data_IF_065855397218
#
_entry.id   IF_065855397218
#
_cell.length_a   1.000
_cell.length_b   1.000
_cell.length_c   1.000
_cell.angle_alpha   90.00
_cell.angle_beta   90.00
_cell.angle_gamma   90.00
#
_symmetry.space_group_name_H-M   'P 1'
#
loop_
_entity.id
_entity.type
_entity.pdbx_description
1 polymer ?
#
# COMPACT_ATOMS: atom_id res chain seq x y z
N UNK A 1 20.93 -14.13 15.82
CA UNK A 1 19.44 -13.35 15.69
C UNK A 1 18.20 -14.91 15.76
N UNK A 2 18.11 -14.83 17.08
CA UNK A 2 17.68 -16.14 17.76
C UNK A 2 16.48 -16.45 17.16
N UNK A 3 16.72 -17.29 16.17
CA UNK A 3 15.39 -18.16 15.44
C UNK A 3 14.29 -18.53 16.01
N UNK A 4 14.66 -18.90 17.48
CA UNK A 4 13.66 -19.15 18.78
C UNK A 4 12.26 -18.39 18.67
N UNK A 5 12.49 -16.99 18.82
CA UNK A 5 11.31 -15.99 19.07
C UNK A 5 10.88 -15.70 17.69
N UNK A 6 11.37 -15.66 16.30
CA UNK A 6 10.38 -15.75 15.29
C UNK A 6 9.80 -17.22 14.99
N UNK A 7 10.05 -18.29 15.30
CA UNK A 7 9.57 -19.34 15.11
C UNK A 7 8.63 -20.04 15.79
N UNK A 8 8.15 -18.99 17.54
CA UNK A 8 7.30 -19.12 18.08
C UNK A 8 6.16 -18.61 17.82
N UNK A 9 6.50 -17.28 17.32
CA UNK A 9 5.75 -16.36 16.75
C UNK A 9 5.19 -17.04 15.97
N UNK A 10 5.45 -17.22 14.62
CA UNK A 10 5.03 -18.01 13.48
C UNK A 10 4.07 -19.28 13.51
N UNK A 11 4.29 -20.10 14.97
CA UNK A 11 3.55 -21.16 14.99
C UNK A 11 2.45 -20.63 16.09
N UNK A 12 2.24 -19.57 16.11
CA UNK A 12 0.93 -19.44 16.96
C UNK A 12 0.31 -18.85 16.02
N UNK A 13 0.70 -18.59 14.60
CA UNK A 13 -0.19 -17.64 13.86
C UNK A 13 -1.61 -18.42 12.91
N UNK A 14 -2.59 -18.20 13.20
CA UNK A 14 -3.44 -19.11 12.11
C UNK A 14 -3.27 -17.77 10.91
N UNK A 15 -3.30 -18.26 10.22
CA UNK A 15 -3.84 -16.94 8.71
C UNK A 15 -5.13 -17.65 8.10
N UNK A 16 -6.03 -16.77 8.38
CA UNK A 16 -7.28 -16.51 7.88
C UNK A 16 -7.66 -16.79 6.54
N UNK A 17 -8.03 -18.17 6.21
CA UNK A 17 -8.45 -18.56 4.65
C UNK A 17 -9.39 -17.89 3.89
N UNK A 18 -9.40 -17.52 2.79
CA UNK A 18 -10.19 -16.29 2.15
C UNK A 18 -11.39 -17.28 1.47
N UNK A 19 -12.85 -17.00 1.47
CA UNK A 19 -13.71 -17.35 1.29
C UNK A 19 -13.97 -17.68 0.26
N UNK A 20 -14.38 -18.85 -0.35
CA UNK A 20 -14.79 -19.37 -2.06
C UNK A 20 -15.73 -17.65 -3.05
N UNK A 21 -16.28 -17.08 -2.07
CA UNK A 21 -17.20 -15.80 -2.76
C UNK A 21 -16.11 -14.34 -3.16
N UNK A 22 -15.56 -14.34 -2.18
CA UNK A 22 -14.45 -13.70 -1.98
C UNK A 22 -13.06 -13.45 -2.78
N UNK A 23 -12.47 -14.89 -3.16
CA UNK A 23 -11.92 -15.59 -4.16
C UNK A 23 -12.54 -15.24 -5.75
N UNK A 24 -13.79 -15.65 -5.68
CA UNK A 24 -14.18 -15.30 -6.93
C UNK A 24 -14.67 -13.87 -7.68
N UNK A 25 -14.81 -12.90 -6.29
CA UNK A 25 -14.61 -11.33 -6.79
C UNK A 25 -13.61 -10.79 -6.91
N UNK A 26 -12.71 -11.33 -6.41
CA UNK A 26 -10.80 -10.82 -6.94
C UNK A 26 -10.92 -11.13 -8.12
N UNK A 27 -11.06 -12.37 -8.72
CA UNK A 27 -10.68 -13.30 -9.75
C UNK A 27 -11.56 -12.78 -10.98
N UNK A 28 -13.10 -12.01 -10.86
CA UNK A 28 -13.93 -11.44 -11.63
C UNK A 28 -12.98 -10.55 -12.91
N UNK A 29 -13.32 -10.67 -14.21
CA UNK A 29 -12.56 -9.05 -14.70
C UNK A 29 -13.16 -8.06 -14.71
N UNK A 30 -12.53 -7.61 -14.64
CA UNK A 30 -12.27 -6.02 -14.43
C UNK A 30 -13.13 -4.90 -14.96
N UNK A 31 -14.22 -4.51 -14.67
CA UNK A 31 -15.32 -3.74 -15.46
C UNK A 31 -14.75 -2.21 -15.51
N UNK A 32 -15.33 -1.45 -16.83
CA UNK A 32 -14.97 0.05 -16.65
C UNK A 32 -15.56 0.80 -15.73
N UNK A 33 -16.62 0.84 -14.74
CA UNK A 33 -17.27 1.12 -13.91
C UNK A 33 -16.16 1.30 -13.24
N UNK A 34 -15.28 0.30 -12.28
CA UNK A 34 -14.60 0.20 -11.67
C UNK A 34 -13.21 0.89 -12.10
N UNK A 35 -12.93 1.04 -12.77
CA UNK A 35 -11.87 1.94 -13.95
C UNK A 35 -12.44 3.41 -13.49
N UNK A 36 -13.46 3.79 -13.78
CA UNK A 36 -13.91 5.09 -13.68
C UNK A 36 -13.95 5.77 -12.23
N UNK A 37 -14.06 4.46 -11.64
CA UNK A 37 -14.42 4.89 -10.08
C UNK A 37 -13.21 5.02 -9.72
N UNK A 38 -12.12 4.08 -9.60
CA UNK A 38 -10.81 4.15 -9.60
C UNK A 38 -10.16 5.88 -9.93
N UNK A 39 -10.01 6.06 -10.99
CA UNK A 39 -9.95 7.48 -11.45
C UNK A 39 -10.00 8.64 -10.46
N UNK A 40 -11.43 8.52 -10.65
CA UNK A 40 -12.53 10.04 -9.35
C UNK A 40 -11.76 9.97 -7.98
N UNK A 41 -11.66 8.49 -7.84
CA UNK A 41 -10.92 8.01 -6.03
C UNK A 41 -9.85 8.99 -6.04
N UNK A 42 -8.63 9.41 -7.12
CA UNK A 42 -7.25 9.67 -7.17
C UNK A 42 -7.42 11.19 -6.92
N UNK A 43 -6.54 11.72 -6.17
CA UNK A 43 -6.23 12.87 -5.38
C UNK A 43 -5.21 13.80 -6.76
N UNK A 44 -5.85 15.09 -7.75
CA UNK A 44 -5.57 15.38 -8.14
C UNK A 44 -3.97 16.49 -7.71
N UNK A 45 -3.17 16.97 -8.41
CA UNK A 45 -1.56 17.03 -8.01
C UNK A 45 -0.72 16.38 -7.20
N UNK A 46 -0.39 14.99 -7.29
CA UNK A 46 0.46 14.41 -7.65
C UNK A 46 1.36 14.19 -9.03
N UNK A 47 2.39 14.40 -8.79
CA UNK A 47 3.65 14.30 -9.91
C UNK A 47 3.13 13.21 -10.65
N UNK A 48 3.31 12.97 -11.89
CA UNK A 48 3.44 11.74 -12.39
C UNK A 48 4.78 11.67 -13.04
N UNK A 49 5.33 9.93 -13.01
CA UNK A 49 6.65 9.56 -13.73
C UNK A 49 6.29 9.59 -14.61
N UNK A 50 7.86 9.58 -15.90
CA UNK A 50 7.62 9.46 -17.15
C UNK A 50 6.67 8.62 -17.72
N UNK A 51 5.88 8.47 -18.97
CA UNK A 51 4.52 7.63 -19.38
C UNK A 51 5.20 6.52 -20.81
N UNK A 52 6.55 6.19 -20.18
CA UNK A 52 7.40 5.03 -20.88
C UNK A 52 7.37 3.77 -20.95
N UNK A 53 6.86 3.80 -19.45
CA UNK A 53 6.73 2.21 -19.06
C UNK A 53 6.48 2.05 -18.00
N UNK A 54 5.58 0.67 -17.78
CA UNK A 54 4.79 0.16 -16.16
C UNK A 54 6.12 -0.08 -15.04
N UNK A 55 7.38 -0.18 -16.19
CA UNK A 55 8.54 -0.94 -15.65
C UNK A 55 9.28 -0.12 -15.61
N UNK A 56 9.13 0.83 -15.83
CA UNK A 56 10.04 2.09 -15.71
C UNK A 56 9.80 2.91 -14.20
N UNK A 57 10.91 3.59 -13.64
CA UNK A 57 10.48 4.22 -12.53
C UNK A 57 11.47 5.61 -12.57
N UNK A 58 11.34 7.25 -12.58
CA UNK A 58 12.45 8.14 -12.10
C UNK A 58 12.04 8.48 -10.85
N UNK A 59 13.58 8.06 -10.30
CA UNK A 59 14.30 8.79 -9.19
C UNK A 59 14.14 10.29 -8.90
N UNK A 60 13.42 10.94 -7.80
CA UNK A 60 13.59 12.41 -7.11
C UNK A 60 14.12 12.38 -5.87
N UNK A 61 14.92 13.36 -5.63
CA UNK A 61 15.59 13.37 -4.45
C UNK A 61 14.69 14.59 -3.68
N UNK A 62 14.01 14.32 -2.77
CA UNK A 62 13.42 15.33 -1.57
C UNK A 62 14.25 15.55 -0.34
N UNK A 63 14.28 17.09 -0.46
CA UNK A 63 15.42 17.48 1.09
C UNK A 63 14.62 17.05 2.14
N UNK A 64 15.28 16.86 3.02
CA UNK A 64 14.61 16.54 4.50
C UNK A 64 15.00 17.83 5.16
N UNK A 65 13.70 18.68 5.63
CA UNK A 65 13.87 19.63 6.28
C UNK A 65 14.83 20.04 7.40
N UNK A 66 15.49 20.96 7.61
CA UNK A 66 16.77 21.75 8.53
C UNK A 66 17.97 20.39 8.98
N UNK A 67 18.34 19.83 7.49
CA UNK A 67 19.66 19.28 6.97
C UNK A 67 20.33 19.95 6.58
N UNK A 68 21.47 19.61 6.09
CA UNK A 68 22.17 20.23 5.22
C UNK A 68 22.53 19.82 3.76
N UNK A 69 21.71 20.72 2.87
CA UNK A 69 22.00 20.32 1.39
C UNK A 69 22.98 19.98 0.86
N UNK A 70 24.39 19.73 1.22
CA UNK A 70 25.20 19.47 0.92
C UNK A 70 25.80 18.26 0.83
N UNK A 71 24.75 17.18 1.82
CA UNK A 71 25.24 15.75 1.77
C UNK A 71 24.47 15.48 1.45
N UNK A 72 24.68 13.77 0.51
CA UNK A 72 23.34 13.04 0.34
C UNK A 72 22.74 12.32 1.26
N UNK A 73 22.38 12.32 2.41
CA UNK A 73 22.07 11.45 3.71
C UNK A 73 20.84 12.93 3.99
N UNK A 74 21.00 13.86 3.33
CA UNK A 74 20.06 14.96 4.00
C UNK A 74 18.58 14.90 2.14
N UNK A 75 18.89 13.58 1.90
CA UNK A 75 17.73 14.22 0.89
C UNK A 75 17.29 11.72 1.42
N UNK A 76 15.80 11.89 0.64
CA UNK A 76 15.20 10.61 0.79
C UNK A 76 14.81 10.68 -1.09
N UNK A 77 15.20 9.62 -1.41
CA UNK A 77 14.67 8.72 -2.61
C UNK A 77 13.40 8.35 -2.84
N UNK A 78 12.75 9.20 -4.23
CA UNK A 78 11.16 9.32 -3.55
C UNK A 78 11.17 8.56 -5.63
N UNK A 79 10.49 7.55 -5.65
CA UNK A 79 10.20 6.78 -7.16
C UNK A 79 8.95 7.45 -7.68
N UNK A 80 9.13 8.46 -9.17
CA UNK A 80 8.05 8.30 -9.36
C UNK A 80 7.35 7.68 -10.66
N UNK A 81 6.31 6.46 -10.12
CA UNK A 81 5.89 6.05 -11.40
C UNK A 81 5.25 7.07 -11.74
N UNK A 82 4.81 5.98 -13.61
CA UNK A 82 3.79 6.58 -14.24
C UNK A 82 2.12 6.60 -13.61
N UNK A 83 1.41 7.19 -14.47
CA UNK A 83 -0.12 7.38 -13.81
C UNK A 83 -0.59 5.82 -14.22
N UNK A 84 -0.63 5.32 -14.82
CA UNK A 84 -1.44 4.21 -15.04
C UNK A 84 -0.79 3.43 -14.21
N UNK A 85 -0.04 2.92 -13.64
CA UNK A 85 0.01 2.01 -12.37
C UNK A 85 -0.23 2.77 -10.98
N UNK A 86 -0.29 3.88 -11.55
CA UNK A 86 -1.52 4.65 -9.79
C UNK A 86 -2.98 4.24 -9.73
N UNK A 87 -3.58 4.11 -11.12
CA UNK A 87 -4.83 3.92 -11.54
C UNK A 87 -5.16 2.27 -11.23
N UNK A 88 -4.19 1.78 -11.98
CA UNK A 88 -4.37 -0.27 -11.55
C UNK A 88 -4.06 -0.32 -10.09
N UNK A 89 -3.02 0.28 -9.28
CA UNK A 89 -2.50 0.24 -7.72
C UNK A 89 -4.33 0.66 -7.08
N UNK A 90 -4.65 1.48 -7.43
CA UNK A 90 -5.59 1.75 -7.09
C UNK A 90 -7.23 1.18 -7.05
N UNK A 91 -7.28 0.32 -8.19
CA UNK A 91 -8.13 -0.31 -8.83
C UNK A 91 -8.03 -1.49 -7.66
N UNK A 92 -6.55 -2.62 -7.87
CA UNK A 92 -6.35 -3.18 -6.94
C UNK A 92 -6.73 -3.02 -5.44
N UNK A 93 -6.74 -2.03 -4.49
CA UNK A 93 -6.94 -1.75 -3.76
C UNK A 93 -8.15 -1.42 -3.33
N UNK A 94 -9.14 -1.06 -4.29
CA UNK A 94 -10.40 -0.89 -4.03
C UNK A 94 -11.06 -2.68 -3.80
N UNK A 95 -10.80 -3.34 -4.70
CA UNK A 95 -11.23 -4.60 -4.55
C UNK A 95 -10.76 -5.64 -3.60
N UNK A 96 -9.39 -5.19 -2.80
CA UNK A 96 -8.88 -5.59 -1.63
C UNK A 96 -9.89 -4.80 -0.20
N UNK A 97 -10.24 -3.68 -0.76
CA UNK A 97 -10.57 -2.87 0.88
C UNK A 97 -12.20 -3.74 1.89
N UNK A 98 -12.93 -4.82 0.66
CA UNK A 98 -13.83 -5.47 1.75
C UNK A 98 -13.19 -6.86 2.24
N UNK A 99 -11.86 -7.03 1.34
CA UNK A 99 -11.18 -8.47 1.83
C UNK A 99 -9.76 -8.49 3.03
N UNK A 100 -9.13 -7.30 3.02
CA UNK A 100 -8.06 -7.46 3.94
C UNK A 100 -8.74 -6.90 5.32
N UNK A 101 -9.83 -6.88 5.61
CA UNK A 101 -10.29 -6.36 7.11
C UNK A 101 -10.58 -7.97 7.62
N UNK A 102 -11.07 -9.03 6.96
CA UNK A 102 -11.24 -10.47 7.15
C UNK A 102 -10.06 -10.91 7.38
N UNK A 103 -8.93 -10.83 6.67
CA UNK A 103 -7.11 -11.57 6.59
C UNK A 103 -6.45 -11.21 7.40
N UNK A 104 -6.82 -10.09 7.97
CA UNK A 104 -5.32 -8.87 8.77
C UNK A 104 -5.86 -9.38 9.99
N UNK A 105 -5.06 -9.20 10.51
CA UNK A 105 -4.50 -9.52 12.22
C UNK A 105 -4.64 -8.52 12.69
N UNK A 106 -5.27 -8.13 14.25
CA UNK A 106 -5.59 -6.89 15.18
C UNK A 106 -4.34 -5.61 14.67
N UNK A 107 -3.21 -6.85 15.70
CA UNK A 107 -1.61 -6.21 15.78
C UNK A 107 -1.09 -6.00 14.11
N UNK A 108 -1.46 -5.60 12.87
CA UNK A 108 -1.11 -5.68 12.29
C UNK A 108 -1.88 -3.78 11.58
N UNK A 109 -1.47 -2.72 12.45
CA UNK A 109 -2.10 -1.34 12.71
C UNK A 109 -1.34 -0.69 11.13
N UNK A 110 -0.67 -0.93 10.45
CA UNK A 110 0.05 -0.49 9.31
C UNK A 110 -0.49 0.38 8.34
N UNK A 111 -1.88 0.18 8.39
CA UNK A 111 -2.45 0.77 7.12
C UNK A 111 -3.86 1.21 7.18
N UNK A 112 -4.70 0.76 8.39
CA UNK A 112 -5.96 1.43 9.03
C UNK A 112 -5.41 1.73 10.44
N UNK A 113 -5.71 3.00 10.47
CA UNK A 113 -5.82 3.75 11.80
C UNK A 113 -7.39 2.59 12.64
N UNK A 114 -7.03 1.96 13.08
CA UNK A 114 -7.87 0.56 13.79
C UNK A 114 -7.11 1.89 14.98
N UNK A 115 -8.70 2.76 15.52
CA UNK A 115 -8.13 3.35 16.27
C UNK A 115 -8.34 2.06 17.82
N UNK A 116 -7.32 1.92 18.75
CA UNK A 116 -7.25 1.41 19.76
C UNK A 116 -7.74 2.06 20.88
N UNK A 117 -8.83 1.61 21.77
CA UNK A 117 -9.94 2.56 22.26
C UNK A 117 -9.02 2.89 23.57
N UNK A 118 -7.98 2.26 23.60
CA UNK A 118 -6.79 2.38 24.84
C UNK A 118 -5.49 3.03 24.74
N UNK A 119 -5.43 3.04 23.54
CA UNK A 119 -4.54 3.94 23.53
C UNK A 119 -4.46 5.80 23.10
N UNK A 120 -4.28 5.76 24.65
CA UNK A 120 -4.21 7.51 24.45
C UNK A 120 -2.63 7.86 24.44
N UNK A 121 -2.71 9.10 23.16
CA UNK A 121 -2.21 9.91 22.45
C UNK A 121 -0.41 10.19 23.62
N UNK A 122 0.44 10.15 23.13
CA UNK A 122 1.67 10.55 23.26
C UNK A 122 2.53 11.06 21.65
#
# INVERSE_FOLDING_TARGET
>A
MDNIRANRFMDGITLPNLQDEDRELLNIEISETEVLQAIKSLQNKKTSGPDDSLKIATITLLPIPGKDKQKCDSYRPLSLLNADYKILSKLIALRLEDVIPKIINTDQTGTEQIMCPDCSTY
#
